data_IF_845809094311
#
_entry.id   IF_845809094311
#
_cell.length_a   1.000
_cell.length_b   1.000
_cell.length_c   1.000
_cell.angle_alpha   90.00
_cell.angle_beta   90.00
_cell.angle_gamma   90.00
#
_symmetry.space_group_name_H-M   'P 1'
#
loop_
_entity.id
_entity.type
_entity.pdbx_description
1 polymer ?
#
# COMPACT_ATOMS: atom_id res chain seq x y z
N UNK A 1 -22.48 31.60 -2.67
CA UNK A 1 -21.47 30.49 -2.30
C UNK A 1 -20.94 31.52 -0.25
N UNK A 2 -21.60 30.82 -0.10
CA UNK A 2 -21.30 31.18 1.73
C UNK A 2 -19.50 31.26 2.53
N UNK A 3 -19.08 32.41 2.15
CA UNK A 3 -17.36 32.16 3.24
C UNK A 3 -17.96 31.30 4.24
N UNK A 4 -18.00 30.18 4.27
CA UNK A 4 -17.60 29.02 5.65
C UNK A 4 -16.08 29.21 5.96
N UNK A 5 -16.49 30.37 6.85
CA UNK A 5 -14.36 30.56 7.74
C UNK A 5 -14.13 29.22 8.04
N UNK A 6 -13.51 28.34 8.08
CA UNK A 6 -12.77 27.05 8.75
C UNK A 6 -12.58 27.76 10.40
N UNK A 7 -13.51 26.91 11.37
CA UNK A 7 -12.91 27.19 12.60
C UNK A 7 -11.12 26.78 13.05
N UNK A 8 -10.50 27.94 13.87
CA UNK A 8 -9.43 27.41 14.07
C UNK A 8 -8.79 26.38 14.43
N UNK A 9 -9.88 25.30 15.03
CA UNK A 9 -9.60 24.01 15.34
C UNK A 9 -9.89 23.11 14.11
N UNK A 10 -10.68 23.46 13.00
CA UNK A 10 -10.02 22.40 11.84
C UNK A 10 -9.20 22.51 11.18
N UNK A 11 -9.11 23.78 11.11
CA UNK A 11 -7.42 24.29 10.09
C UNK A 11 -6.51 23.83 11.23
N UNK A 12 -6.19 23.56 12.27
CA UNK A 12 -5.08 23.05 13.02
C UNK A 12 -5.45 21.27 13.10
N UNK A 13 -6.59 20.42 12.75
CA UNK A 13 -6.99 19.22 12.58
C UNK A 13 -6.56 18.79 11.41
N UNK A 14 -6.52 19.84 10.39
CA UNK A 14 -5.92 19.82 8.94
C UNK A 14 -4.67 19.77 8.59
N UNK A 15 -3.94 20.62 9.55
CA UNK A 15 -2.65 20.90 9.47
C UNK A 15 -1.98 19.01 10.37
N UNK A 16 -2.11 19.00 11.60
CA UNK A 16 -1.94 17.72 12.21
C UNK A 16 -1.89 16.52 11.56
N UNK A 17 -3.43 15.93 10.74
CA UNK A 17 -3.51 14.92 9.73
C UNK A 17 -2.68 14.93 8.90
N UNK A 18 -2.32 16.22 8.31
CA UNK A 18 -1.70 15.99 7.20
C UNK A 18 0.12 16.07 7.31
N UNK A 19 0.80 16.20 8.29
CA UNK A 19 1.71 16.02 9.12
C UNK A 19 1.77 14.84 9.18
N UNK A 20 1.30 14.25 10.38
CA UNK A 20 1.02 12.71 10.55
C UNK A 20 1.16 11.54 9.66
N UNK A 21 0.61 12.30 8.74
CA UNK A 21 0.88 11.12 7.19
C UNK A 21 1.97 11.21 6.15
N UNK A 22 2.52 12.52 6.25
CA UNK A 22 3.71 12.53 5.11
C UNK A 22 4.76 11.55 5.61
N UNK A 23 5.36 11.04 6.89
CA UNK A 23 6.13 10.37 7.35
C UNK A 23 5.95 9.00 6.85
N UNK A 24 4.55 8.57 7.08
CA UNK A 24 4.06 6.80 6.98
C UNK A 24 4.07 6.97 4.90
N UNK A 25 3.88 7.75 4.18
CA UNK A 25 4.16 7.95 2.75
C UNK A 25 5.52 7.73 2.61
N UNK A 26 6.05 8.68 2.81
CA UNK A 26 8.07 8.08 2.52
C UNK A 26 8.35 7.57 3.44
N UNK A 27 8.11 6.55 4.24
CA UNK A 27 8.97 5.69 4.91
C UNK A 27 8.58 4.27 4.94
N UNK A 28 7.26 4.20 4.85
CA UNK A 28 6.62 2.68 4.99
C UNK A 28 6.19 2.36 3.06
N UNK A 29 5.80 3.42 2.78
CA UNK A 29 5.08 3.73 1.38
C UNK A 29 6.15 3.06 0.56
N UNK A 30 7.42 4.00 0.28
CA UNK A 30 8.30 4.07 -0.53
C UNK A 30 9.55 3.21 -0.42
N UNK A 31 9.78 2.64 0.99
CA UNK A 31 10.74 1.89 1.61
C UNK A 31 10.56 0.82 2.04
N UNK A 32 9.44 0.81 2.92
CA UNK A 32 9.48 -0.92 3.67
C UNK A 32 8.54 -1.54 3.16
N UNK A 33 7.25 -1.26 2.32
CA UNK A 33 6.41 -2.06 1.80
C UNK A 33 7.54 -3.01 0.75
N UNK A 34 8.16 -2.19 -0.47
CA UNK A 34 8.60 -2.63 -1.79
C UNK A 34 9.50 -3.80 -0.90
N UNK A 35 10.60 -3.53 -0.34
CA UNK A 35 11.48 -4.26 0.57
C UNK A 35 10.71 -5.77 1.37
N UNK A 36 9.38 -5.63 2.27
CA UNK A 36 8.71 -6.56 2.69
C UNK A 36 8.30 -7.36 1.80
N UNK A 37 7.60 -6.94 0.12
CA UNK A 37 6.93 -7.13 -0.72
C UNK A 37 8.23 -8.34 -1.39
N UNK A 38 9.45 -7.87 -1.40
CA UNK A 38 10.17 -8.21 -2.25
C UNK A 38 11.06 -10.00 -1.08
N UNK A 39 10.86 -9.59 0.07
CA UNK A 39 11.19 -10.67 0.88
C UNK A 39 10.36 -11.88 1.06
N UNK A 40 9.48 -11.69 0.77
CA UNK A 40 7.94 -11.99 1.44
C UNK A 40 7.72 -13.15 0.10
N UNK A 41 7.75 -12.73 -1.39
CA UNK A 41 7.70 -12.73 -2.47
C UNK A 41 8.88 -13.88 -3.00
N UNK A 42 10.26 -13.86 -2.30
CA UNK A 42 11.33 -14.63 -2.06
C UNK A 42 10.98 -15.76 -1.60
N UNK A 43 10.81 -15.62 -0.12
CA UNK A 43 10.66 -16.31 0.75
C UNK A 43 9.38 -17.76 0.30
N UNK A 44 8.41 -16.99 -0.57
CA UNK A 44 7.15 -17.74 -0.85
C UNK A 44 7.58 -18.59 -2.76
N UNK A 45 9.14 -18.06 -2.78
CA UNK A 45 9.14 -18.08 -4.45
C UNK A 45 9.95 -19.67 -4.46
N UNK A 46 9.98 -19.49 -6.06
CA UNK A 46 10.97 -21.01 -6.33
C UNK A 46 11.86 -19.94 -6.71
N UNK A 47 13.10 -21.15 -7.56
CA UNK A 47 14.56 -21.29 -7.85
C UNK A 47 14.18 -20.66 -9.82
N UNK A 48 14.42 -19.97 -10.08
CA UNK A 48 14.79 -19.54 -11.68
C UNK A 48 14.83 -20.70 -12.54
N UNK A 49 15.86 -21.67 -12.07
CA UNK A 49 16.50 -22.85 -12.95
C UNK A 49 15.22 -23.78 -12.67
N UNK A 50 15.40 -24.47 -11.59
CA UNK A 50 14.18 -25.23 -10.77
C UNK A 50 12.91 -24.73 -10.37
N UNK A 51 12.00 -24.68 -10.74
CA UNK A 51 10.59 -24.07 -10.79
C UNK A 51 9.46 -25.01 -9.41
N UNK A 52 10.50 -26.17 -8.81
CA UNK A 52 9.84 -26.83 -8.32
C UNK A 52 10.32 -27.26 -6.49
N UNK A 53 11.42 -26.27 -6.75
CA UNK A 53 12.28 -26.02 -5.40
C UNK A 53 12.52 -24.58 -5.13
N UNK A 54 12.09 -24.47 -3.53
CA UNK A 54 11.94 -23.26 -2.45
C UNK A 54 13.04 -22.70 -2.84
N UNK A 55 13.28 -21.14 -3.26
CA UNK A 55 14.26 -20.21 -3.20
C UNK A 55 14.67 -20.21 -2.44
N UNK A 56 16.10 -19.99 -1.90
CA UNK A 56 17.28 -19.47 -0.80
C UNK A 56 17.67 -18.36 -1.28
N UNK A 57 17.22 -17.62 -0.28
CA UNK A 57 17.49 -16.11 -0.50
C UNK A 57 18.87 -15.69 0.80
N UNK A 58 20.14 -16.94 0.97
CA UNK A 58 21.10 -17.03 2.00
C UNK A 58 22.30 -16.99 0.85
N UNK A 59 21.92 -17.08 -0.70
CA UNK A 59 23.21 -17.52 -0.95
C UNK A 59 23.74 -15.91 -2.23
N UNK A 60 24.61 -15.54 -2.22
CA UNK A 60 24.76 -14.86 -2.93
C UNK A 60 24.20 -14.78 -4.89
N UNK A 61 24.28 -13.70 -4.95
CA UNK A 61 23.49 -13.76 -6.37
C UNK A 61 22.24 -14.78 -6.89
N UNK A 62 21.19 -15.15 -5.89
CA UNK A 62 19.67 -15.69 -6.15
C UNK A 62 18.95 -14.71 -6.78
N UNK A 63 18.03 -16.17 -7.84
CA UNK A 63 16.99 -15.78 -8.45
C UNK A 63 15.87 -16.46 -8.42
N UNK A 64 14.92 -15.36 -7.78
CA UNK A 64 13.90 -16.10 -7.28
C UNK A 64 12.83 -15.54 -8.36
N UNK A 65 11.77 -16.41 -8.44
CA UNK A 65 10.00 -16.35 -9.20
C UNK A 65 9.43 -16.50 -8.26
N UNK A 66 8.17 -15.99 -8.65
CA UNK A 66 6.97 -16.13 -7.33
C UNK A 66 5.90 -16.26 -8.40
N UNK A 67 4.73 -16.88 -8.15
CA UNK A 67 3.82 -17.03 -8.57
C UNK A 67 3.20 -15.48 -8.98
N UNK A 68 2.50 -14.74 -9.76
CA UNK A 68 1.49 -13.65 -9.62
C UNK A 68 0.33 -14.15 -10.72
N UNK A 69 -0.47 -14.39 -10.03
CA UNK A 69 -1.79 -15.00 -10.32
C UNK A 69 -1.28 -16.23 -11.35
N UNK A 70 -2.08 -16.33 -12.51
CA UNK A 70 -1.39 -17.13 -13.60
C UNK A 70 0.01 -17.46 -14.24
N UNK A 71 0.46 -16.10 -13.79
CA UNK A 71 1.87 -16.34 -14.62
C UNK A 71 3.13 -16.28 -13.16
N UNK A 72 4.57 -16.24 -13.92
CA UNK A 72 5.87 -16.17 -12.84
C UNK A 72 6.13 -15.18 -13.13
N UNK A 73 6.55 -14.31 -12.09
CA UNK A 73 7.24 -13.32 -12.26
C UNK A 73 8.73 -13.08 -11.36
N UNK A 74 10.17 -12.24 -11.74
CA UNK A 74 10.87 -12.17 -10.69
C UNK A 74 10.87 -11.42 -9.32
N UNK A 75 11.21 -12.13 -8.33
CA UNK A 75 10.66 -11.74 -6.74
C UNK A 75 10.63 -9.84 -6.81
N UNK A 76 11.44 -9.38 -7.34
CA UNK A 76 12.23 -7.92 -7.92
C UNK A 76 11.20 -7.13 -8.34
N UNK A 77 10.76 -7.75 -9.10
CA UNK A 77 9.92 -7.12 -10.22
C UNK A 77 8.48 -7.05 -9.65
N UNK A 78 8.23 -7.84 -8.62
CA UNK A 78 6.60 -8.40 -7.96
C UNK A 78 6.32 -6.89 -7.47
N UNK A 79 7.22 -6.66 -6.78
CA UNK A 79 7.27 -5.30 -5.71
C UNK A 79 6.16 -4.47 -6.44
N UNK A 80 7.09 -4.12 -7.82
CA UNK A 80 6.94 -2.75 -8.87
C UNK A 80 5.46 -2.76 -9.36
N UNK A 81 5.31 -4.11 -9.30
CA UNK A 81 3.84 -4.39 -10.21
C UNK A 81 2.66 -4.07 -9.27
N UNK A 82 2.62 -4.75 -8.33
CA UNK A 82 1.75 -4.38 -7.07
C UNK A 82 1.57 -2.84 -6.64
N UNK A 83 2.74 -2.37 -6.51
CA UNK A 83 2.36 -0.86 -6.17
C UNK A 83 1.93 0.29 -7.19
N UNK A 84 2.40 -0.72 -8.71
CA UNK A 84 1.51 0.05 -10.24
C UNK A 84 -0.14 -0.56 -9.94
N UNK A 85 -0.11 -1.51 -9.86
CA UNK A 85 -1.42 -1.49 -9.53
C UNK A 85 -2.62 -1.03 -8.72
N UNK A 86 -1.55 -0.74 -7.04
CA UNK A 86 -2.08 0.06 -6.11
C UNK A 86 -2.56 1.33 -6.33
N UNK A 87 -1.76 1.56 -7.06
CA UNK A 87 -1.92 4.15 -7.93
C UNK A 87 -2.36 3.83 -8.82
N UNK A 88 -2.77 2.69 -9.54
CA UNK A 88 -3.62 2.95 -10.71
C UNK A 88 -4.99 2.57 -9.82
N UNK A 89 -5.30 1.92 -9.30
CA UNK A 89 -6.49 1.34 -8.16
C UNK A 89 -6.90 2.91 -7.18
N UNK A 90 -5.80 3.52 -6.80
CA UNK A 90 -5.67 4.92 -5.90
C UNK A 90 -5.98 6.42 -6.74
N UNK A 91 -5.86 6.23 -8.15
CA UNK A 91 -6.46 7.38 -9.45
C UNK A 91 -7.78 7.12 -9.31
N UNK A 92 -8.95 5.69 -9.21
CA UNK A 92 -10.32 5.90 -9.31
C UNK A 92 -10.71 6.41 -8.24
N UNK A 93 -10.26 6.22 -6.98
CA UNK A 93 -10.52 6.54 -5.39
C UNK A 93 -10.30 7.75 -5.78
N UNK A 94 -9.38 8.50 -5.93
CA UNK A 94 -9.11 9.91 -5.50
C UNK A 94 -9.95 10.55 -6.62
N UNK A 95 -10.07 10.79 -8.45
CA UNK A 95 -11.08 11.24 -9.32
C UNK A 95 -12.90 11.11 -8.67
N UNK A 96 -12.80 9.76 -7.64
CA UNK A 96 -14.50 9.51 -7.52
C UNK A 96 -14.60 10.17 -6.43
N UNK A 97 -14.00 10.11 -5.28
CA UNK A 97 -14.12 10.19 -4.24
C UNK A 97 -13.52 11.71 -4.04
N UNK A 98 -12.34 12.76 -4.83
CA UNK A 98 -12.72 13.44 -5.19
C UNK A 98 -14.06 14.60 -5.16
N UNK A 99 -14.61 14.07 -6.25
CA UNK A 99 -15.80 14.63 -7.12
C UNK A 99 -16.80 14.55 -5.53
N UNK A 100 -16.80 13.72 -4.68
CA UNK A 100 -17.95 13.26 -3.92
C UNK A 100 -17.74 14.14 -2.32
N UNK A 101 -16.29 14.57 -2.28
CA UNK A 101 -15.49 15.36 -0.89
C UNK A 101 -16.34 16.63 -1.62
N UNK A 102 -16.51 17.03 -2.85
CA UNK A 102 -16.43 18.76 -3.02
C UNK A 102 -18.21 19.20 -3.08
N UNK A 103 -19.07 18.03 -2.98
CA UNK A 103 -20.64 18.55 -2.50
C UNK A 103 -21.10 18.45 -1.18
N UNK A 104 -20.96 19.48 -0.97
CA UNK A 104 -22.13 20.15 0.57
C UNK A 104 -21.08 19.95 1.40
N UNK A 105 -21.33 19.21 2.47
CA UNK A 105 -21.17 18.80 4.00
C UNK A 105 -20.50 17.34 4.02
N UNK A 106 -20.18 16.97 2.89
CA UNK A 106 -19.68 15.56 2.78
C UNK A 106 -18.25 15.60 3.33
N UNK A 107 -17.38 16.65 3.26
CA UNK A 107 -16.18 16.83 2.84
C UNK A 107 -15.57 16.67 4.41
N UNK A 108 -15.63 16.72 5.55
CA UNK A 108 -15.34 16.38 7.10
C UNK A 108 -15.72 15.32 6.87
N UNK A 109 -17.13 14.57 6.59
CA UNK A 109 -17.22 13.31 7.12
C UNK A 109 -16.21 12.31 6.21
N UNK A 110 -15.78 12.67 5.11
CA UNK A 110 -14.78 11.88 4.05
C UNK A 110 -14.24 11.83 4.29
N UNK A 111 -13.48 12.96 5.50
CA UNK A 111 -11.91 12.73 5.65
C UNK A 111 -12.01 11.98 6.73
N UNK A 112 -12.86 12.45 7.70
CA UNK A 112 -13.02 11.51 9.03
C UNK A 112 -12.87 9.78 8.39
N UNK A 113 -13.92 9.34 7.66
CA UNK A 113 -14.00 8.07 6.99
C UNK A 113 -12.86 7.32 6.56
N UNK A 114 -12.15 8.24 5.43
CA UNK A 114 -11.11 7.80 4.98
C UNK A 114 -9.75 7.68 6.01
N UNK A 115 -9.86 8.36 7.13
CA UNK A 115 -8.59 8.27 8.02
C UNK A 115 -8.41 7.07 8.92
N UNK A 116 -9.79 6.86 9.30
CA UNK A 116 -9.82 5.88 10.08
C UNK A 116 -10.03 4.30 9.54
N UNK A 117 -10.30 4.51 8.29
CA UNK A 117 -10.48 3.21 7.58
C UNK A 117 -8.68 3.25 7.15
N UNK A 118 -8.31 3.83 6.67
CA UNK A 118 -6.57 3.64 6.44
C UNK A 118 -5.95 3.38 7.86
N UNK A 119 -6.26 4.02 8.40
CA UNK A 119 -5.63 3.41 10.27
C UNK A 119 -6.16 1.66 10.31
N UNK A 120 -6.96 1.67 10.20
CA UNK A 120 -7.55 0.39 10.13
C UNK A 120 -7.26 -0.79 9.48
N UNK A 121 -6.72 -0.80 7.98
CA UNK A 121 -5.91 -1.21 6.80
C UNK A 121 -4.92 -1.53 7.63
N UNK A 122 -3.92 -0.48 7.96
CA UNK A 122 -2.21 0.05 8.42
C UNK A 122 -2.03 -1.32 9.49
N UNK A 123 -3.23 -1.22 10.36
CA UNK A 123 -3.31 -2.14 11.62
C UNK A 123 -3.55 -3.27 11.30
N UNK A 124 -3.76 -3.69 10.19
CA UNK A 124 -4.47 -5.22 10.18
C UNK A 124 -3.01 -5.54 8.95
N UNK A 125 -1.76 -4.68 8.47
CA UNK A 125 -0.98 -5.22 7.88
C UNK A 125 -0.18 -6.13 8.91
N UNK A 126 -0.58 -6.12 10.41
CA UNK A 126 0.23 -7.68 11.18
C UNK A 126 0.12 -8.58 10.88
N UNK A 127 -2.04 -8.92 10.57
CA UNK A 127 -1.88 -10.29 10.33
C UNK A 127 -1.11 -10.74 8.98
N UNK A 128 -0.69 -9.98 7.96
CA UNK A 128 0.34 -10.33 6.79
C UNK A 128 1.47 -10.98 6.67
N UNK A 129 2.31 -11.03 8.19
CA UNK A 129 3.45 -11.72 8.53
C UNK A 129 3.86 -12.95 8.02
N UNK A 130 2.49 -13.69 7.34
CA UNK A 130 2.64 -14.87 6.62
C UNK A 130 3.33 -15.01 5.34
N UNK A 131 4.69 -15.65 4.71
CA UNK A 131 4.99 -15.88 3.69
C UNK A 131 4.19 -16.20 2.76
N UNK A 132 2.98 -16.88 3.39
CA UNK A 132 2.28 -17.54 2.18
C UNK A 132 0.84 -16.91 1.64
N UNK A 133 0.68 -15.32 2.30
CA UNK A 133 0.26 -14.73 1.94
C UNK A 133 0.98 -13.51 1.59
N UNK A 134 1.52 -13.71 0.81
CA UNK A 134 2.13 -12.78 0.06
C UNK A 134 1.41 -11.63 -0.78
N UNK A 135 0.30 -12.54 -1.51
CA UNK A 135 -0.39 -11.38 -2.56
C UNK A 135 -1.49 -10.73 -1.83
N UNK A 136 -1.98 -10.79 -0.34
CA UNK A 136 -2.53 -9.83 0.21
C UNK A 136 -2.01 -8.51 1.14
N UNK A 137 -0.27 -9.01 1.29
CA UNK A 137 0.40 -7.69 1.59
C UNK A 137 0.57 -6.72 0.23
N UNK A 138 -0.06 -6.88 -1.00
CA UNK A 138 0.18 -5.84 -2.23
C UNK A 138 -1.17 -5.18 -2.37
N UNK A 139 -2.01 -5.81 -1.17
CA UNK A 139 -3.61 -5.30 -1.46
C UNK A 139 -4.04 -4.52 -0.67
#
# INVERSE_FOLDING_TARGET
MSNEELTKRELYAWYLTSTAIEPYVIAVLSVFIPVILETYSSLAGFKLEDRNVPCDIGIEDYKCVTKFGFWYVDSTSYSFYIIALSVFAQCFVYIGCGALADYGNNRKKMLLGFSYAGALFVIGFILVLNPNMYWLAGL
#
